data_IF_142608088468
#
_entry.id   IF_142608088468
#
_cell.length_a   1.000
_cell.length_b   1.000
_cell.length_c   1.000
_cell.angle_alpha   90.00
_cell.angle_beta   90.00
_cell.angle_gamma   90.00
#
_symmetry.space_group_name_H-M   'P 1'
#
loop_
_entity.id
_entity.type
_entity.pdbx_description
1 polymer ?
#
# COMPACT_ATOMS: atom_id res chain seq x y z
N UNK A 1 -10.21 17.66 22.23
CA UNK A 1 -11.01 16.52 22.35
C UNK A 1 -11.24 15.36 20.75
N UNK A 2 -11.49 15.59 19.58
CA UNK A 2 -11.96 15.06 19.00
C UNK A 2 -10.62 13.81 18.34
N UNK A 3 -9.18 14.53 18.11
CA UNK A 3 -8.36 13.97 18.04
C UNK A 3 -8.11 13.36 19.14
N UNK A 4 -8.09 12.90 20.46
CA UNK A 4 -7.51 12.35 21.31
C UNK A 4 -8.56 11.42 21.42
N UNK A 5 -9.82 11.76 21.21
CA UNK A 5 -10.60 10.56 21.00
C UNK A 5 -10.05 9.13 19.66
N UNK A 6 -10.21 10.20 18.24
CA UNK A 6 -9.58 9.40 17.39
C UNK A 6 -8.26 8.66 17.71
N UNK A 7 -6.91 9.10 18.17
CA UNK A 7 -5.89 8.20 18.84
C UNK A 7 -6.01 7.15 19.73
N UNK A 8 -6.40 7.31 21.11
CA UNK A 8 -6.81 6.53 21.77
C UNK A 8 -7.51 5.63 21.34
N UNK A 9 -8.69 5.72 20.50
CA UNK A 9 -9.86 5.05 20.25
C UNK A 9 -9.20 3.73 19.21
N UNK A 10 -8.18 4.56 18.27
CA UNK A 10 -7.60 3.51 17.18
C UNK A 10 -6.39 2.59 17.93
N UNK A 11 -5.79 2.89 19.14
CA UNK A 11 -4.52 2.56 19.10
C UNK A 11 -4.99 1.51 20.35
N UNK A 12 -6.44 1.54 21.41
CA UNK A 12 -6.79 0.67 21.84
C UNK A 12 -7.67 -0.74 21.06
N UNK A 13 -8.09 -0.64 20.03
CA UNK A 13 -8.53 -1.44 18.66
C UNK A 13 -7.29 -2.10 18.13
N UNK A 14 -6.28 -1.50 18.02
CA UNK A 14 -5.10 -2.03 16.84
C UNK A 14 -4.89 -3.07 18.30
N UNK A 15 -4.78 -2.22 19.60
CA UNK A 15 -3.99 -3.66 20.99
C UNK A 15 -4.73 -4.34 21.02
N UNK A 16 -6.10 -4.49 21.00
CA UNK A 16 -7.09 -5.90 20.84
C UNK A 16 -6.52 -6.69 19.65
N UNK A 17 -5.78 -6.57 18.61
CA UNK A 17 -4.99 -7.37 17.22
C UNK A 17 -6.55 -7.20 16.72
N UNK A 18 -7.11 -5.94 16.59
CA UNK A 18 -8.13 -5.74 15.39
C UNK A 18 -7.46 -5.24 14.14
N UNK A 19 -7.65 -6.15 13.01
CA UNK A 19 -7.40 -5.07 11.92
C UNK A 19 -7.35 -3.88 11.42
N UNK A 20 -6.63 -3.37 11.27
CA UNK A 20 -6.41 -1.37 11.13
C UNK A 20 -7.71 -1.05 10.48
N UNK A 21 -8.18 -1.39 9.27
CA UNK A 21 -9.28 -1.50 8.79
C UNK A 21 -10.93 -1.18 9.39
N UNK A 22 -10.94 -2.30 10.61
CA UNK A 22 -11.98 -2.03 10.86
C UNK A 22 -12.19 -1.21 12.40
N UNK A 23 -10.72 -1.23 12.53
CA UNK A 23 -10.31 -0.10 13.86
C UNK A 23 -10.26 1.31 13.94
N UNK A 24 -10.29 1.43 12.10
CA UNK A 24 -10.66 3.07 11.47
C UNK A 24 -12.02 2.92 11.45
N UNK A 25 -12.78 2.11 10.83
CA UNK A 25 -14.46 2.07 10.97
C UNK A 25 -15.06 2.68 12.22
N UNK A 26 -14.64 1.37 13.17
CA UNK A 26 -15.10 1.87 14.10
C UNK A 26 -14.99 2.78 15.11
N UNK A 27 -13.37 3.81 14.97
CA UNK A 27 -13.40 5.02 15.52
C UNK A 27 -14.23 5.91 15.04
N UNK A 28 -13.75 5.70 13.68
CA UNK A 28 -14.69 6.64 12.80
C UNK A 28 -16.55 6.87 13.03
N UNK A 29 -16.97 5.75 13.03
CA UNK A 29 -18.46 5.75 13.91
C UNK A 29 -18.18 6.41 15.20
N UNK A 30 -17.47 6.09 16.38
CA UNK A 30 -17.37 6.38 17.82
C UNK A 30 -17.08 8.33 17.67
N UNK A 31 -16.37 8.66 16.77
CA UNK A 31 -16.20 10.02 16.43
C UNK A 31 -17.37 11.01 15.86
N UNK A 32 -18.26 10.34 14.77
CA UNK A 32 -19.28 10.72 14.40
C UNK A 32 -19.82 10.71 15.93
N UNK A 33 -20.18 10.03 16.81
CA UNK A 33 -21.21 9.83 17.78
C UNK A 33 -21.00 10.91 18.79
N UNK A 34 -19.29 11.33 18.93
CA UNK A 34 -18.84 12.09 20.05
C UNK A 34 -19.57 13.50 18.99
N UNK A 35 -18.99 14.19 18.15
CA UNK A 35 -19.20 15.32 17.44
C UNK A 35 -20.88 15.38 17.10
N UNK A 36 -21.86 14.49 17.62
CA UNK A 36 -23.28 14.73 17.09
C UNK A 36 -23.75 14.76 15.93
N UNK A 37 -22.52 14.40 14.84
CA UNK A 37 -22.69 14.73 13.58
C UNK A 37 -23.37 12.71 12.89
N UNK A 38 -24.55 12.51 13.08
CA UNK A 38 -25.15 11.52 12.70
C UNK A 38 -25.70 11.52 11.50
N UNK A 39 -25.37 12.36 10.27
CA UNK A 39 -26.29 12.57 9.25
C UNK A 39 -25.17 11.36 8.10
N UNK A 40 -26.67 10.37 8.24
CA UNK A 40 -26.57 8.93 7.49
C UNK A 40 -26.19 9.18 6.27
N UNK A 41 -26.23 10.33 5.37
CA UNK A 41 -26.52 10.38 3.99
C UNK A 41 -24.99 10.99 3.60
N UNK A 42 -24.60 11.74 4.26
CA UNK A 42 -22.84 12.18 4.21
C UNK A 42 -22.33 11.02 4.62
N UNK A 43 -22.31 10.13 5.47
CA UNK A 43 -21.32 8.97 6.03
C UNK A 43 -21.76 7.88 4.98
N UNK A 44 -22.78 7.91 3.79
CA UNK A 44 -23.31 6.69 2.47
C UNK A 44 -22.28 7.37 1.56
N UNK A 45 -22.32 8.89 1.27
CA UNK A 45 -21.45 9.07 0.46
C UNK A 45 -20.14 9.21 0.16
N UNK A 46 -19.54 9.37 1.71
CA UNK A 46 -18.24 9.38 1.92
C UNK A 46 -17.56 7.99 2.36
N UNK A 47 -18.56 7.05 2.34
CA UNK A 47 -18.39 5.35 2.17
C UNK A 47 -18.08 5.05 0.63
N UNK A 48 -18.96 6.04 -0.45
CA UNK A 48 -18.75 5.58 -1.69
C UNK A 48 -17.86 5.96 -2.38
N UNK A 49 -17.11 7.66 -1.74
CA UNK A 49 -16.29 7.86 -2.59
C UNK A 49 -14.82 7.72 -2.02
N UNK A 50 -15.07 6.60 -1.25
CA UNK A 50 -13.94 5.95 -0.36
C UNK A 50 -13.27 4.93 -1.20
N UNK A 51 -14.88 4.57 -1.71
CA UNK A 51 -14.61 3.21 -2.88
C UNK A 51 -14.47 3.48 -4.15
N UNK A 52 -14.38 4.99 -4.21
CA UNK A 52 -13.96 5.87 -6.14
C UNK A 52 -12.82 5.81 -5.37
N UNK A 53 -11.64 5.31 -5.58
CA UNK A 53 -10.30 5.48 -5.15
C UNK A 53 -9.40 5.07 -6.08
N UNK A 54 -8.67 5.66 -6.64
CA UNK A 54 -7.38 5.70 -7.44
C UNK A 54 -6.53 4.11 -7.07
N UNK A 55 -6.36 4.05 -5.88
CA UNK A 55 -5.66 2.81 -5.26
C UNK A 55 -6.24 1.46 -5.81
N UNK A 56 -7.72 1.34 -5.52
CA UNK A 56 -8.45 0.13 -5.80
C UNK A 56 -8.59 -0.50 -7.35
N UNK A 57 -8.71 0.94 -8.22
CA UNK A 57 -8.10 0.45 -9.73
C UNK A 57 -6.82 0.31 -9.96
N UNK A 58 -5.68 0.79 -9.74
CA UNK A 58 -4.49 0.53 -9.55
C UNK A 58 -4.09 -0.72 -9.03
N UNK A 59 -4.52 -1.04 -7.90
CA UNK A 59 -3.96 -2.55 -7.73
C UNK A 59 -4.17 -3.57 -8.74
N UNK A 60 -5.52 -4.12 -9.06
CA UNK A 60 -5.49 -5.30 -10.47
C UNK A 60 -4.71 -4.88 -11.27
N UNK A 61 -4.35 -3.31 -11.96
CA UNK A 61 -3.97 -3.49 -13.43
C UNK A 61 -2.62 -3.28 -13.23
N UNK A 62 -1.51 -3.06 -11.94
CA UNK A 62 -0.34 -3.07 -11.44
C UNK A 62 -0.18 -4.33 -11.58
N UNK A 63 -1.23 -5.53 -10.86
CA UNK A 63 -0.74 -6.54 -11.21
C UNK A 63 -1.05 -7.63 -12.40
N UNK A 64 -1.86 -7.20 -13.03
CA UNK A 64 -1.74 -7.67 -14.31
C UNK A 64 -0.29 -7.15 -15.25
N UNK A 65 -0.41 -5.87 -15.25
CA UNK A 65 1.43 -5.57 -15.91
C UNK A 65 2.26 -6.15 -15.14
N UNK A 66 2.17 -6.35 -13.79
CA UNK A 66 3.45 -7.21 -13.40
C UNK A 66 3.37 -8.53 -14.36
N UNK A 67 2.34 -9.54 -14.55
CA UNK A 67 2.29 -10.94 -14.89
C UNK A 67 2.31 -10.66 -16.53
N UNK A 68 1.73 -9.55 -17.20
CA UNK A 68 2.27 -9.29 -18.40
C UNK A 68 4.05 -9.46 -18.81
N UNK A 69 4.32 -8.49 -17.72
CA UNK A 69 6.08 -8.12 -17.43
C UNK A 69 6.76 -9.65 -16.88
N UNK A 70 6.25 -10.40 -16.24
CA UNK A 70 7.27 -11.55 -15.88
C UNK A 70 7.25 -12.42 -17.16
N UNK A 71 5.34 -12.67 -17.73
CA UNK A 71 5.32 -14.00 -18.74
C UNK A 71 6.22 -13.14 -20.34
N UNK A 72 6.23 -12.05 -20.06
CA UNK A 72 7.19 -11.13 -21.96
C UNK A 72 8.74 -11.23 -21.65
N UNK A 73 8.76 -11.96 -20.14
CA UNK A 73 10.96 -11.94 -20.11
C UNK A 73 11.17 -10.60 -19.84
N UNK A 74 10.50 -8.90 -19.86
CA UNK A 74 11.04 -7.86 -19.34
C UNK A 74 11.04 -8.19 -18.14
N UNK A 75 10.63 -8.68 -17.04
CA UNK A 75 11.12 -9.06 -15.96
C UNK A 75 12.58 -9.50 -15.52
N UNK A 76 12.91 -9.94 -16.20
CA UNK A 76 14.26 -11.15 -16.48
C UNK A 76 15.35 -9.98 -17.37
N UNK A 77 14.79 -9.62 -18.05
CA UNK A 77 15.86 -8.56 -18.43
C UNK A 77 16.44 -7.49 -17.74
N UNK A 78 15.02 -7.04 -16.27
CA UNK A 78 15.19 -6.23 -15.75
C UNK A 78 16.43 -6.52 -14.53
N UNK A 79 16.60 -7.36 -14.14
CA UNK A 79 16.78 -8.19 -13.21
C UNK A 79 18.54 -8.57 -13.26
N UNK A 80 18.44 -8.93 -14.46
CA UNK A 80 19.55 -9.08 -15.15
C UNK A 80 20.77 -7.74 -15.29
N UNK A 81 20.26 -6.74 -15.92
CA UNK A 81 20.59 -5.30 -15.74
C UNK A 81 20.80 -5.12 -14.68
N UNK A 82 20.38 -4.97 -13.24
CA UNK A 82 20.19 -4.73 -11.75
C UNK A 82 21.30 -5.50 -11.49
N UNK A 83 21.63 -6.85 -12.01
CA UNK A 83 22.87 -7.43 -11.32
C UNK A 83 23.97 -7.50 -11.88
N UNK A 84 23.94 -6.99 -13.34
CA UNK A 84 25.58 -6.20 -13.66
C UNK A 84 25.27 -5.37 -13.08
N UNK A 85 24.83 -4.36 -12.40
CA UNK A 85 25.22 -2.64 -11.93
C UNK A 85 25.33 -2.82 -10.41
N UNK A 86 24.89 -3.57 -9.61
CA UNK A 86 24.51 -3.50 -8.61
C UNK A 86 24.80 -5.27 -7.91
N UNK A 87 25.27 -6.16 -8.21
CA UNK A 87 25.65 -7.37 -7.95
C UNK A 87 26.75 -7.61 -7.55
N UNK A 88 27.75 -6.97 -7.33
CA UNK A 88 28.72 -6.50 -6.68
C UNK A 88 28.72 -6.36 -5.38
N UNK A 89 27.35 -6.09 -4.69
CA UNK A 89 27.54 -5.51 -3.48
C UNK A 89 26.58 -6.97 -2.91
N UNK A 90 26.67 -7.64 -2.23
CA UNK A 90 25.73 -8.66 -0.89
C UNK A 90 24.91 -7.64 -0.64
N UNK A 91 23.80 -8.24 -0.84
CA UNK A 91 22.26 -7.26 -0.35
C UNK A 91 22.20 -5.84 -1.59
N UNK A 92 22.32 -5.70 -2.36
CA UNK A 92 22.23 -4.93 -3.29
C UNK A 92 21.04 -4.63 -4.20
N UNK A 93 20.24 -5.81 -4.35
CA UNK A 93 19.23 -6.11 -4.58
C UNK A 93 18.35 -5.13 -3.96
N UNK A 94 18.59 -5.31 -2.38
CA UNK A 94 17.45 -4.74 -1.47
C UNK A 94 17.46 -3.12 -1.31
N UNK A 95 18.91 -2.85 -1.77
CA UNK A 95 18.83 -1.10 -2.13
C UNK A 95 18.64 -0.49 -3.15
N UNK A 96 18.23 -1.51 -4.14
CA UNK A 96 17.73 -0.94 -4.99
C UNK A 96 15.96 -1.01 -5.05
N UNK A 97 15.49 -2.47 -4.31
CA UNK A 97 14.17 -1.98 -3.45
C UNK A 97 13.40 -1.00 -3.13
N UNK A 98 14.69 -0.52 -1.82
CA UNK A 98 14.54 0.69 -0.99
C UNK A 98 14.65 1.89 -2.16
N UNK A 99 15.40 1.94 -2.93
CA UNK A 99 15.61 3.07 -3.42
C UNK A 99 14.25 3.59 -4.60
N UNK A 100 13.93 2.29 -5.18
CA UNK A 100 12.34 2.10 -6.27
C UNK A 100 11.10 2.44 -4.62
N UNK A 101 11.29 1.85 -3.90
CA UNK A 101 10.35 2.17 -2.58
C UNK A 101 10.42 3.83 -2.64
N UNK A 102 11.16 4.18 -2.30
CA UNK A 102 11.42 5.60 -2.16
C UNK A 102 11.24 6.67 -3.07
N UNK A 103 11.33 6.56 -3.94
CA UNK A 103 11.01 7.11 -5.60
C UNK A 103 9.64 6.97 -5.61
N UNK A 104 8.82 5.63 -5.36
CA UNK A 104 7.08 5.72 -5.67
C UNK A 104 6.85 6.57 -4.53
N UNK A 105 7.33 6.07 -3.59
CA UNK A 105 6.36 7.01 -1.90
C UNK A 105 6.69 8.90 -2.62
N UNK A 106 7.74 9.29 -3.20
CA UNK A 106 7.57 10.66 -3.43
C UNK A 106 7.04 11.02 -4.59
N UNK A 107 6.34 10.02 -5.52
CA UNK A 107 5.94 10.23 -6.56
C UNK A 107 4.17 10.24 -6.62
N UNK A 108 3.40 9.52 -5.62
CA UNK A 108 2.37 8.30 -5.80
C UNK A 108 1.35 9.50 -5.19
N UNK A 109 1.88 9.77 -3.46
CA UNK A 109 1.37 10.42 -2.30
C UNK A 109 0.16 9.31 -1.55
N UNK A 110 0.27 7.71 -1.96
CA UNK A 110 -0.66 7.02 -1.43
C UNK A 110 0.17 5.45 -1.41
N UNK A 111 0.41 5.57 -0.35
CA UNK A 111 1.00 4.03 0.60
C UNK A 111 0.43 2.51 0.15
N UNK A 112 -0.57 2.68 -0.25
CA UNK A 112 -1.13 1.34 -0.55
C UNK A 112 -0.79 1.18 -1.97
N UNK A 113 -0.80 2.06 -2.96
CA UNK A 113 -0.85 1.90 -4.79
C UNK A 113 0.68 1.96 -4.87
N UNK A 114 1.83 2.45 -3.93
CA UNK A 114 2.95 2.24 -3.66
C UNK A 114 3.25 1.03 -3.51
N UNK A 115 2.68 0.52 -2.95
CA UNK A 115 3.44 -0.85 -2.39
C UNK A 115 2.68 -2.07 -3.53
N UNK A 116 1.79 -2.10 -3.85
CA UNK A 116 1.18 -2.94 -4.63
C UNK A 116 1.64 -2.61 -6.03
N UNK A 117 2.35 -1.82 -6.66
CA UNK A 117 2.88 -1.13 -7.71
C UNK A 117 4.47 -1.94 -7.88
N UNK A 118 5.25 -1.93 -6.38
CA UNK A 118 6.18 -2.15 -5.87
C UNK A 118 6.73 -3.54 -5.65
N UNK A 119 5.35 -4.23 -5.32
CA UNK A 119 5.05 -5.81 -4.62
C UNK A 119 5.06 -6.27 -6.29
N UNK A 120 4.43 -6.20 -7.07
CA UNK A 120 4.45 -7.46 -8.63
C UNK A 120 5.37 -7.09 -9.48
N UNK A 121 6.20 -6.50 -9.26
CA UNK A 121 7.75 -6.36 -9.99
C UNK A 121 8.65 -6.57 -9.17
N UNK A 122 9.15 -6.45 -7.35
CA UNK A 122 10.13 -6.38 -6.74
C UNK A 122 9.74 -8.06 -6.13
N UNK A 123 8.94 -8.51 -5.95
CA UNK A 123 8.55 -9.63 -4.93
C UNK A 123 9.11 -11.09 -6.25
N UNK A 124 8.84 -10.72 -7.87
CA UNK A 124 9.15 -11.84 -8.39
C UNK A 124 10.29 -11.83 -8.64
N UNK A 125 11.28 -10.70 -8.84
CA UNK A 125 12.56 -10.80 -8.45
C UNK A 125 13.49 -11.01 -7.72
N UNK A 126 13.06 -10.76 -6.18
CA UNK A 126 13.30 -11.54 -5.34
C UNK A 126 13.17 -13.14 -5.08
N UNK A 127 12.37 -13.48 -5.32
CA UNK A 127 12.07 -14.80 -5.46
C UNK A 127 12.84 -15.65 -6.17
N UNK A 128 13.11 -15.00 -7.10
CA UNK A 128 14.21 -15.77 -8.12
C UNK A 128 15.74 -15.85 -8.24
N UNK A 129 15.76 -15.00 -6.90
CA UNK A 129 17.17 -14.99 -6.13
C UNK A 129 17.20 -15.52 -5.05
N UNK A 130 16.65 -15.99 -4.67
CA UNK A 130 16.64 -17.08 -3.40
C UNK A 130 16.48 -15.99 -2.38
N UNK A 131 15.67 -14.45 -2.07
CA UNK A 131 15.49 -14.33 -0.89
C UNK A 131 14.04 -14.18 -1.04
#
# INVERSE_FOLDING_TARGET
>A
MAFVVFSAGMLVLMGIGMNMALALVLTGAGMAYVLGFWDTQLLAQNLVAGVDSFPLLAVPFFILAGELMNSGGISRRIIDMAQAWVGHIRGGLGYVAIGAAVLMASMSGSALADTAALATILLPMMRRQGY
#
